data_IF_485234959826
#
_entry.id   IF_485234959826
#
_cell.length_a   1.000
_cell.length_b   1.000
_cell.length_c   1.000
_cell.angle_alpha   90.00
_cell.angle_beta   90.00
_cell.angle_gamma   90.00
#
_symmetry.space_group_name_H-M   'P 1'
#
loop_
_entity.id
_entity.type
_entity.pdbx_description
1 polymer ?
#
# COMPACT_ATOMS: atom_id res chain seq x y z
N UNK A 1 18.59 -17.71 -5.80
CA UNK A 1 17.29 -17.48 -5.26
C UNK A 1 17.75 -17.16 -3.40
N UNK A 2 16.99 -16.22 -2.95
CA UNK A 2 17.81 -15.72 -1.40
C UNK A 2 16.86 -16.18 -0.62
N UNK A 3 16.90 -16.39 0.77
CA UNK A 3 15.79 -16.62 1.35
C UNK A 3 15.15 -15.30 2.43
N UNK A 4 15.64 -14.19 2.50
CA UNK A 4 15.86 -13.37 3.10
C UNK A 4 15.23 -12.62 2.22
N UNK A 5 14.65 -12.81 0.84
CA UNK A 5 13.89 -11.53 0.08
C UNK A 5 12.19 -11.93 0.17
N UNK A 6 11.86 -10.55 0.01
CA UNK A 6 10.52 -10.35 -0.42
C UNK A 6 9.95 -9.21 -1.48
N UNK A 7 9.44 -9.27 -2.49
CA UNK A 7 9.72 -8.31 -3.26
C UNK A 7 7.75 -8.16 -3.47
N UNK A 8 7.45 -7.09 -3.17
CA UNK A 8 5.72 -6.46 -3.49
C UNK A 8 5.55 -5.33 -4.47
N UNK A 9 4.42 -5.83 -5.90
CA UNK A 9 4.14 -5.07 -6.59
C UNK A 9 3.30 -4.18 -6.12
N UNK A 10 2.56 -4.30 -4.91
CA UNK A 10 1.59 -3.33 -4.54
C UNK A 10 2.21 -2.47 -3.54
N UNK A 11 1.67 -1.41 -2.73
CA UNK A 11 1.89 -0.20 -1.73
C UNK A 11 1.57 -0.95 -0.32
N UNK A 12 2.45 -1.75 0.19
CA UNK A 12 2.14 -2.31 1.73
C UNK A 12 1.84 -1.02 2.91
N UNK A 13 2.84 -0.38 2.22
CA UNK A 13 3.04 0.91 2.89
C UNK A 13 2.14 1.99 3.51
N UNK A 14 1.02 1.98 2.48
CA UNK A 14 -0.30 3.11 2.16
C UNK A 14 -0.58 3.31 4.00
N UNK A 15 -0.20 4.72 4.14
CA UNK A 15 -1.22 5.06 5.34
C UNK A 15 -2.75 5.96 4.59
N UNK A 16 -3.51 5.31 5.33
CA UNK A 16 -4.72 5.78 5.25
C UNK A 16 -4.70 7.40 5.62
N UNK A 17 -4.41 7.78 6.09
CA UNK A 17 -4.54 9.05 6.75
C UNK A 17 -3.24 9.88 5.84
N UNK A 18 -2.57 9.73 5.45
CA UNK A 18 -2.11 10.36 4.34
C UNK A 18 -2.27 10.29 3.10
N UNK A 19 -3.13 9.12 2.74
CA UNK A 19 -3.22 8.48 0.94
C UNK A 19 -3.87 9.95 0.00
N UNK A 20 -4.39 10.74 1.09
CA UNK A 20 -4.61 12.08 -0.14
C UNK A 20 -3.31 12.58 -0.58
N UNK A 21 -2.49 12.59 0.31
CA UNK A 21 -1.54 13.31 -0.60
C UNK A 21 -0.83 12.97 -1.51
N UNK A 22 -0.73 10.96 -1.68
CA UNK A 22 -0.51 10.61 -3.29
C UNK A 22 -1.23 11.23 -4.37
N UNK A 23 -2.85 11.27 -4.16
CA UNK A 23 -3.57 11.61 -5.14
C UNK A 23 -3.21 12.51 -5.45
N UNK A 24 -2.75 13.73 -4.85
CA UNK A 24 -2.67 15.02 -5.25
C UNK A 24 -0.96 14.82 -6.01
N UNK A 25 0.01 14.15 -5.48
CA UNK A 25 0.95 14.37 -6.48
C UNK A 25 1.09 13.76 -7.16
N UNK A 26 0.11 12.88 -7.49
CA UNK A 26 -0.38 12.01 -9.49
C UNK A 26 -1.28 12.25 -9.93
N UNK A 27 -1.63 13.53 -9.78
CA UNK A 27 -3.18 14.01 -10.29
C UNK A 27 -2.87 14.16 -11.61
N UNK A 28 -1.88 14.36 -12.61
CA UNK A 28 -1.61 14.08 -13.70
C UNK A 28 -1.66 12.77 -14.55
N UNK A 29 -1.05 12.29 -13.25
CA UNK A 29 -1.01 10.32 -14.23
C UNK A 29 -2.08 9.89 -13.98
N UNK A 30 -2.92 10.40 -12.82
CA UNK A 30 -4.39 9.68 -12.49
C UNK A 30 -5.48 9.99 -13.49
N UNK A 31 -5.12 11.52 -14.19
CA UNK A 31 -6.25 12.06 -14.77
C UNK A 31 -6.20 11.32 -16.65
N UNK A 32 -4.27 11.11 -16.43
CA UNK A 32 -4.09 10.67 -17.76
C UNK A 32 -4.77 9.31 -18.31
N UNK A 33 -4.47 8.33 -16.98
CA UNK A 33 -5.17 6.77 -16.98
C UNK A 33 -6.50 6.82 -16.68
N UNK A 34 -7.05 7.81 -16.32
CA UNK A 34 -8.58 7.96 -16.36
C UNK A 34 -9.11 7.40 -15.13
N UNK A 35 -8.22 7.64 -14.46
CA UNK A 35 -8.87 6.75 -12.71
C UNK A 35 -9.32 7.58 -11.93
N UNK A 36 -10.60 7.13 -11.86
CA UNK A 36 -11.44 8.26 -10.90
C UNK A 36 -11.00 8.68 -9.39
N UNK A 37 -10.54 9.92 -8.57
CA UNK A 37 -10.20 10.35 -7.85
C UNK A 37 -11.04 9.86 -6.44
N UNK A 38 -12.48 9.87 -7.02
CA UNK A 38 -13.60 10.15 -5.91
C UNK A 38 -13.45 8.74 -5.51
N UNK A 39 -13.73 7.92 -5.98
CA UNK A 39 -13.71 6.18 -6.08
C UNK A 39 -12.67 5.63 -5.30
N UNK A 40 -11.54 6.55 -5.26
CA UNK A 40 -9.89 6.05 -4.66
C UNK A 40 -10.19 7.02 -3.50
N UNK A 41 -11.07 8.25 -3.13
CA UNK A 41 -11.13 8.36 -1.86
C UNK A 41 -12.05 7.81 -0.93
N UNK A 42 -13.36 7.00 -1.64
CA UNK A 42 -14.39 6.16 -1.13
C UNK A 42 -13.92 5.30 -0.78
N UNK A 43 -12.86 3.99 -1.37
CA UNK A 43 -12.27 3.36 -1.21
C UNK A 43 -11.45 3.18 -0.08
N UNK A 44 -10.54 4.60 0.03
CA UNK A 44 -9.54 4.57 1.51
C UNK A 44 -10.79 3.84 2.61
N UNK A 45 -11.72 4.98 2.14
CA UNK A 45 -12.72 5.17 4.01
C UNK A 45 -13.30 3.70 4.24
N UNK A 46 -13.57 2.80 3.02
CA UNK A 46 -13.98 1.29 3.50
C UNK A 46 -12.74 0.80 3.81
N UNK A 47 -11.61 0.86 3.07
CA UNK A 47 -10.71 -0.31 2.95
C UNK A 47 -9.24 0.16 3.27
N UNK A 48 -8.93 1.04 3.74
CA UNK A 48 -7.56 1.97 3.92
C UNK A 48 -7.44 1.17 5.47
N UNK A 49 -7.90 1.10 6.51
CA UNK A 49 -7.41 0.84 7.45
C UNK A 49 -7.49 -0.62 7.89
N UNK A 50 -8.51 -1.24 7.42
CA UNK A 50 -8.02 -2.80 6.70
C UNK A 50 -7.04 -3.73 6.30
N UNK A 51 -6.50 -2.73 4.95
CA UNK A 51 -5.59 -2.70 4.23
C UNK A 51 -4.20 -2.46 5.30
N UNK A 52 -4.06 -0.98 5.66
CA UNK A 52 -3.26 -1.50 6.94
C UNK A 52 -2.62 -2.23 7.58
N UNK A 53 -3.89 -2.52 8.67
CA UNK A 53 -4.00 -3.77 9.41
C UNK A 53 -3.50 -4.83 9.12
N UNK A 54 -3.49 -5.70 7.59
CA UNK A 54 -3.07 -6.74 6.56
C UNK A 54 -1.90 -6.33 6.35
N UNK A 55 -0.97 -5.09 5.85
CA UNK A 55 -0.02 -4.83 5.53
C UNK A 55 0.94 -5.07 7.14
N UNK A 56 0.88 -4.55 7.92
CA UNK A 56 1.37 -4.83 8.91
C UNK A 56 1.59 -6.29 9.40
N UNK A 57 0.65 -6.75 9.45
CA UNK A 57 0.44 -8.40 9.55
C UNK A 57 2.08 -9.09 8.68
N UNK A 58 1.46 -9.08 7.30
CA UNK A 58 2.29 -9.20 6.39
C UNK A 58 3.93 -8.97 6.47
N UNK A 59 4.27 -7.85 6.46
CA UNK A 59 5.90 -7.52 7.07
C UNK A 59 6.09 -8.14 8.49
N UNK A 60 5.23 -8.06 9.54
CA UNK A 60 5.94 -8.61 10.54
C UNK A 60 5.80 -9.94 10.59
N UNK A 61 4.85 -11.12 10.13
CA UNK A 61 5.14 -12.28 10.06
C UNK A 61 6.60 -12.98 8.74
N UNK A 62 7.15 -12.02 7.55
CA UNK A 62 7.89 -11.92 7.33
C UNK A 62 9.24 -11.63 8.09
N UNK A 63 9.09 -10.30 9.02
CA UNK A 63 10.44 -10.42 9.47
C UNK A 63 10.42 -11.46 10.87
N UNK A 64 9.31 -11.87 11.05
CA UNK A 64 9.51 -13.33 12.27
C UNK A 64 10.20 -14.29 11.38
N UNK A 65 10.14 -14.85 10.49
CA UNK A 65 10.79 -16.30 9.44
C UNK A 65 12.34 -15.45 8.72
N UNK A 66 12.79 -14.32 8.96
CA UNK A 66 13.97 -14.10 8.36
C UNK A 66 15.00 -15.06 8.53
N UNK A 67 15.86 -15.61 8.49
CA UNK A 67 16.73 -16.74 8.31
C UNK A 67 18.52 -15.78 8.69
N UNK A 68 18.75 -15.98 10.37
CA UNK A 68 20.20 -14.80 10.14
C UNK A 68 21.21 -15.49 9.59
N UNK A 69 21.78 -14.58 8.93
CA UNK A 69 23.10 -14.65 8.05
C UNK A 69 24.32 -14.43 8.79
#
# INVERSE_FOLDING_TARGET
MGLNILALQFHAEVDPHTFERWLIGHTAELNQAQVDILTLRQENTYYGKPLQEKASLLLRDWFSNLIPV
#
